data_IF_887409265724
#
_entry.id   IF_887409265724
#
_cell.length_a   1.000
_cell.length_b   1.000
_cell.length_c   1.000
_cell.angle_alpha   90.00
_cell.angle_beta   90.00
_cell.angle_gamma   90.00
#
_symmetry.space_group_name_H-M   'P 1'
#
loop_
_entity.id
_entity.type
_entity.pdbx_description
1 polymer ?
#
# COMPACT_ATOMS: atom_id res chain seq x y z
N UNK A 1 -0.50 4.73 2.60
CA UNK A 1 -1.20 4.36 3.49
C UNK A 1 -2.62 4.56 3.13
N UNK A 2 -3.31 2.85 3.06
CA UNK A 2 -4.36 2.89 2.66
C UNK A 2 -5.38 2.76 3.72
N UNK A 3 -6.68 2.89 4.68
CA UNK A 3 -7.58 2.00 5.36
C UNK A 3 -8.56 1.40 4.30
N UNK A 4 -8.64 0.61 4.39
CA UNK A 4 -9.50 -0.62 4.47
C UNK A 4 -11.07 -0.14 4.63
N UNK A 5 -12.43 -1.01 4.37
CA UNK A 5 -13.36 -0.44 5.05
C UNK A 5 -13.84 -1.75 6.41
N UNK A 6 -12.60 -2.78 6.29
CA UNK A 6 -12.39 -4.03 7.00
C UNK A 6 -11.63 -3.97 8.22
N UNK A 7 -11.59 -2.50 8.29
CA UNK A 7 -10.74 -1.72 9.36
C UNK A 7 -9.22 -2.35 9.50
N UNK A 8 -8.43 -2.77 8.21
CA UNK A 8 -7.47 -3.22 8.17
C UNK A 8 -6.25 -2.15 7.17
N UNK A 9 -4.84 -2.02 7.92
CA UNK A 9 -4.36 -0.45 7.35
C UNK A 9 -3.23 -1.46 6.49
N UNK A 10 -2.84 -0.99 5.06
CA UNK A 10 -2.22 -1.45 3.87
C UNK A 10 -1.03 0.05 4.07
N UNK A 11 0.10 -0.45 4.17
CA UNK A 11 1.01 0.22 3.95
C UNK A 11 2.42 -0.18 2.16
N UNK A 12 1.93 0.91 1.59
CA UNK A 12 2.73 0.40 0.21
C UNK A 12 2.33 1.48 -0.97
N UNK A 13 3.75 1.14 -1.78
CA UNK A 13 3.75 2.37 -3.40
C UNK A 13 2.22 1.79 -3.70
N UNK A 14 1.63 2.86 -4.21
CA UNK A 14 1.36 3.20 -5.51
C UNK A 14 1.78 2.92 -6.73
N UNK A 15 1.25 2.22 -7.60
CA UNK A 15 2.02 1.43 -8.95
C UNK A 15 0.71 2.60 -10.01
N UNK A 16 -0.45 2.01 -9.61
CA UNK A 16 -1.06 2.43 -11.09
C UNK A 16 -2.30 2.67 -10.28
N UNK A 17 -3.50 4.02 -11.02
CA UNK A 17 -4.88 3.75 -10.47
C UNK A 17 -5.47 3.99 -11.61
N UNK A 18 -6.88 2.73 -11.84
CA UNK A 18 -7.70 2.42 -12.88
C UNK A 18 -8.94 2.43 -12.58
N UNK A 19 -9.48 2.08 -13.44
CA UNK A 19 -11.27 1.74 -13.24
C UNK A 19 -11.39 0.76 -12.67
N UNK A 20 -10.71 -0.67 -12.28
CA UNK A 20 -10.38 -1.62 -11.64
C UNK A 20 -10.46 -1.63 -9.90
N UNK A 21 -9.29 -0.34 -9.98
CA UNK A 21 -9.31 -0.04 -8.28
C UNK A 21 -7.59 0.82 -8.15
N UNK A 22 -7.08 0.59 -6.76
CA UNK A 22 -6.05 1.30 -6.63
C UNK A 22 -5.05 0.13 -6.67
N UNK A 23 -3.70 -0.18 -7.57
CA UNK A 23 -3.06 -1.20 -7.47
C UNK A 23 -1.71 -0.76 -6.55
N UNK A 24 -1.32 -1.10 -5.53
CA UNK A 24 -0.81 -0.85 -4.22
C UNK A 24 0.16 -2.60 -4.28
N UNK A 25 1.33 -1.94 -4.35
CA UNK A 25 2.99 -2.98 -3.57
C UNK A 25 2.71 -2.47 -2.37
N UNK A 26 2.16 -3.35 -1.62
CA UNK A 26 2.43 -3.59 -0.02
C UNK A 26 4.10 -3.43 0.55
N UNK A 27 4.28 -2.87 1.75
CA UNK A 27 5.51 -2.91 1.91
C UNK A 27 5.40 -4.26 3.13
N UNK A 28 6.42 -5.02 3.07
CA UNK A 28 6.41 -5.90 4.07
C UNK A 28 7.90 -5.26 4.96
N UNK A 29 7.45 -5.46 6.21
CA UNK A 29 8.31 -4.78 7.55
C UNK A 29 9.17 -5.90 7.75
N UNK A 30 10.80 -5.35 7.73
CA UNK A 30 11.78 -6.38 8.08
C UNK A 30 11.68 -6.93 9.70
N UNK A 31 11.64 -7.94 9.72
CA UNK A 31 11.86 -8.60 10.73
C UNK A 31 13.28 -8.59 11.78
N UNK A 32 14.21 -7.84 11.04
CA UNK A 32 15.46 -7.35 11.23
C UNK A 32 16.20 -6.15 11.81
N UNK A 33 15.73 -5.63 13.14
CA UNK A 33 16.45 -4.46 12.98
C UNK A 33 17.69 -4.27 12.31
N UNK A 34 17.55 -2.98 11.66
CA UNK A 34 18.48 -2.18 10.99
C UNK A 34 18.61 -2.70 9.78
N UNK A 35 17.42 -3.26 8.96
CA UNK A 35 17.38 -3.76 7.66
C UNK A 35 15.99 -2.73 6.71
N UNK A 36 16.63 -2.64 5.60
CA UNK A 36 15.71 -1.90 4.70
C UNK A 36 14.51 -2.74 4.95
N UNK A 37 12.98 -2.05 4.84
CA UNK A 37 12.13 -3.00 4.33
C UNK A 37 11.53 -3.26 3.38
N UNK A 38 11.17 -4.28 2.82
CA UNK A 38 10.87 -4.96 1.49
C UNK A 38 9.70 -4.11 0.80
N UNK A 39 9.57 -3.99 -0.51
CA UNK A 39 8.56 -4.52 -1.05
C UNK A 39 7.78 -5.75 -1.51
N UNK A 40 6.58 -5.85 -1.25
CA UNK A 40 6.16 -7.63 -2.23
C UNK A 40 6.43 -7.30 -3.70
N UNK A 41 7.02 -8.20 -4.26
CA UNK A 41 6.94 -8.78 -5.41
C UNK A 41 5.43 -8.30 -6.49
N UNK A 42 4.66 -8.79 -5.64
CA UNK A 42 2.83 -8.73 -6.04
C UNK A 42 2.07 -7.76 -5.89
N UNK A 43 1.48 -7.06 -6.72
CA UNK A 43 0.56 -6.24 -6.87
C UNK A 43 -0.21 -6.54 -6.23
N UNK A 44 -0.85 -5.82 -5.21
CA UNK A 44 -2.22 -6.17 -5.16
C UNK A 44 -3.39 -4.84 -5.18
N UNK A 45 -4.46 -5.23 -6.11
CA UNK A 45 -5.56 -4.61 -6.88
C UNK A 45 -6.81 -3.74 -5.43
N UNK A 46 -6.63 -2.96 -4.91
CA UNK A 46 -7.85 -2.84 -3.86
C UNK A 46 -9.17 -1.99 -5.00
N UNK A 47 -10.43 -2.79 -4.92
CA UNK A 47 -11.03 -2.04 -5.47
C UNK A 47 -11.82 -0.36 -4.64
N UNK A 48 -11.87 -0.06 -5.25
CA UNK A 48 -12.54 1.53 -5.00
C UNK A 48 -13.44 1.29 -3.47
N UNK A 49 -14.80 0.41 -3.55
CA UNK A 49 -15.76 -0.14 -2.57
C UNK A 49 -14.97 -0.50 -1.42
N UNK A 50 -13.85 -0.95 -1.53
CA UNK A 50 -13.15 -1.80 -0.15
C UNK A 50 -12.01 -0.15 0.20
N UNK A 51 -11.94 0.63 0.10
CA UNK A 51 -10.90 1.87 0.46
C UNK A 51 -11.93 2.65 1.14
N UNK A 52 -11.35 2.79 2.49
CA UNK A 52 -12.47 3.59 3.42
C UNK A 52 -11.63 4.97 3.33
N UNK A 53 -10.75 5.18 3.44
CA UNK A 53 -9.63 6.22 3.07
C UNK A 53 -8.06 6.33 2.57
N UNK A 54 -7.32 6.90 1.70
CA UNK A 54 -6.18 6.82 1.35
C UNK A 54 -5.57 8.49 2.06
N UNK A 55 -3.84 7.87 2.33
CA UNK A 55 -3.01 9.15 2.99
C UNK A 55 -1.41 9.02 1.77
N UNK A 56 -1.31 9.64 1.06
CA UNK A 56 0.00 9.16 0.08
C UNK A 56 0.89 10.63 0.66
N UNK A 57 2.27 10.30 1.16
CA UNK A 57 3.62 10.47 1.39
C UNK A 57 4.24 10.54 0.69
N UNK A 58 4.69 11.71 0.18
CA UNK A 58 5.60 12.28 -1.16
C UNK A 58 7.31 12.40 0.01
N UNK A 59 8.09 11.33 -0.91
CA UNK A 59 9.42 11.68 -0.32
C UNK A 59 10.22 12.36 -1.06
N UNK A 60 10.54 13.57 -0.81
CA UNK A 60 11.30 14.60 -1.44
C UNK A 60 13.07 13.77 -0.89
N UNK A 61 13.76 14.02 -1.66
CA UNK A 61 15.39 13.57 -1.55
C UNK A 61 16.55 14.52 -2.28
#
# INVERSE_FOLDING_TARGET
MVKLVDGRTLEGRMEVVDQAGLHLREVIPSKVKGRPDKMDQEVTVLPWASIHTTQATFKFN
#
